data_IF_285622035053
#
_entry.id   IF_285622035053
#
_cell.length_a   1.000
_cell.length_b   1.000
_cell.length_c   1.000
_cell.angle_alpha   90.00
_cell.angle_beta   90.00
_cell.angle_gamma   90.00
#
_symmetry.space_group_name_H-M   'P 1'
#
loop_
_entity.id
_entity.type
_entity.pdbx_description
1 polymer ?
#
# COMPACT_ATOMS: atom_id res chain seq x y z
N UNK A 1 8.62 -16.91 1.59
CA UNK A 1 8.63 -15.27 0.98
C UNK A 1 7.75 -15.22 -0.07
N UNK A 2 7.06 -14.16 -0.34
CA UNK A 2 6.40 -14.54 -1.72
C UNK A 2 6.25 -12.95 -2.49
N UNK A 3 5.89 -13.14 -3.84
CA UNK A 3 6.14 -12.09 -4.60
C UNK A 3 4.90 -11.99 -5.94
N UNK A 4 4.96 -10.58 -6.11
CA UNK A 4 3.40 -10.08 -6.39
C UNK A 4 4.07 -9.10 -7.38
N UNK A 5 3.19 -8.69 -8.68
CA UNK A 5 3.28 -7.46 -9.34
C UNK A 5 2.20 -6.70 -9.32
N UNK A 6 3.06 -5.34 -8.75
CA UNK A 6 1.48 -4.31 -8.92
C UNK A 6 1.49 -3.38 -10.17
N UNK A 7 0.63 -2.99 -10.61
CA UNK A 7 0.89 -2.14 -11.74
C UNK A 7 0.18 -0.50 -11.75
N UNK A 8 1.53 -0.37 -10.37
CA UNK A 8 1.40 0.96 -9.60
C UNK A 8 3.04 1.60 -10.32
N UNK A 9 3.27 2.79 -9.20
CA UNK A 9 4.82 2.97 -9.31
C UNK A 9 5.60 2.58 -7.98
N UNK A 10 6.77 2.64 -7.47
CA UNK A 10 7.17 1.89 -6.31
C UNK A 10 6.76 3.11 -4.91
N UNK A 11 7.08 4.27 -5.48
CA UNK A 11 6.17 5.58 -4.57
C UNK A 11 4.72 5.70 -4.36
N UNK A 12 3.68 5.25 -5.32
CA UNK A 12 2.75 4.88 -5.15
C UNK A 12 2.27 3.24 -4.34
N UNK A 13 2.69 2.60 -4.16
CA UNK A 13 2.70 1.41 -3.59
C UNK A 13 3.31 1.65 -2.52
N UNK A 14 4.25 2.33 -2.00
CA UNK A 14 4.95 2.46 -0.86
C UNK A 14 3.83 3.47 -0.13
N UNK A 15 3.25 4.74 -0.82
CA UNK A 15 2.22 5.04 0.59
C UNK A 15 1.28 4.23 1.15
N UNK A 16 1.17 3.12 0.82
CA UNK A 16 0.02 2.37 1.65
C UNK A 16 0.50 1.67 2.62
N UNK A 17 2.35 1.32 2.94
CA UNK A 17 3.08 1.53 4.24
C UNK A 17 3.35 2.62 4.89
N UNK A 18 2.95 3.88 4.37
CA UNK A 18 3.01 5.18 5.76
C UNK A 18 2.11 5.80 5.63
N UNK A 19 1.32 5.36 5.34
CA UNK A 19 -0.17 6.21 5.26
C UNK A 19 -1.35 5.51 6.00
N UNK A 20 -2.06 5.95 7.23
CA UNK A 20 -2.68 4.72 8.00
C UNK A 20 -4.37 4.65 7.35
N UNK A 21 -4.54 5.33 6.76
CA UNK A 21 -5.77 5.36 6.19
C UNK A 21 -5.70 4.37 5.01
N UNK A 22 -4.83 4.55 3.68
CA UNK A 22 -4.11 3.54 3.18
C UNK A 22 -4.01 2.03 3.71
N UNK A 23 -3.28 2.00 4.74
CA UNK A 23 -2.94 0.72 5.73
C UNK A 23 -4.44 0.02 6.10
N UNK A 24 -5.35 0.87 6.36
CA UNK A 24 -6.77 -0.12 6.93
C UNK A 24 -7.25 -0.50 5.95
N UNK A 25 -7.45 0.16 4.03
CA UNK A 25 -8.09 -0.13 3.02
C UNK A 25 -7.49 -1.81 2.73
N UNK A 26 -6.47 -2.51 3.28
CA UNK A 26 -5.92 -3.96 2.86
C UNK A 26 -6.03 -4.37 4.03
N UNK A 27 -6.39 -4.38 4.96
CA UNK A 27 -5.85 -5.01 6.55
C UNK A 27 -7.28 -5.03 7.45
N UNK A 28 -8.15 -4.10 6.99
CA UNK A 28 -9.10 -3.82 7.73
C UNK A 28 -9.18 -2.44 8.59
N UNK A 29 -10.75 -2.00 8.57
CA UNK A 29 -11.12 -0.76 9.40
C UNK A 29 -10.79 -1.22 11.27
N UNK A 30 -10.43 -0.13 11.42
CA UNK A 30 -9.73 0.46 12.69
C UNK A 30 -7.97 -0.25 12.50
N UNK A 31 -7.13 -0.70 11.40
CA UNK A 31 -6.00 -0.61 11.01
C UNK A 31 -5.46 0.53 11.39
N UNK A 32 -4.17 0.44 11.78
CA UNK A 32 -3.40 1.87 12.10
C UNK A 32 -1.75 1.56 12.06
N UNK A 33 -1.21 2.59 11.77
CA UNK A 33 0.72 2.67 11.39
C UNK A 33 0.72 3.92 12.28
N UNK A 34 2.15 4.60 13.02
CA UNK A 34 2.71 5.39 13.22
C UNK A 34 4.25 5.09 12.30
N UNK A 35 4.36 5.71 11.37
CA UNK A 35 4.96 5.58 10.10
C UNK A 35 6.86 5.64 10.33
N UNK A 36 7.33 5.46 11.53
CA UNK A 36 8.42 5.79 12.28
C UNK A 36 9.01 4.62 12.49
N UNK A 37 10.63 4.12 12.59
CA UNK A 37 11.11 3.36 13.49
C UNK A 37 10.32 3.62 14.56
N UNK A 38 10.48 2.29 15.32
CA UNK A 38 9.53 2.33 16.88
C UNK A 38 7.89 2.84 17.05
N UNK A 39 7.37 3.10 15.81
CA UNK A 39 5.96 3.45 15.90
C UNK A 39 5.40 2.33 16.07
N UNK A 40 4.01 2.35 16.86
CA UNK A 40 3.17 1.25 16.44
C UNK A 40 2.50 1.17 15.42
N UNK A 41 2.20 -0.36 15.20
CA UNK A 41 1.71 -1.30 13.95
C UNK A 41 0.41 -2.08 14.96
N UNK A 42 -1.03 -1.67 14.44
CA UNK A 42 -2.27 -2.23 14.62
C UNK A 42 -2.31 -2.58 13.91
N UNK A 43 -3.32 -3.83 13.68
CA UNK A 43 -3.79 -4.42 12.72
C UNK A 43 -5.22 -5.25 13.31
N UNK A 44 -6.54 -4.70 12.47
CA UNK A 44 -7.85 -5.36 12.84
C UNK A 44 -8.14 -6.25 11.78
N UNK A 45 -8.53 -7.37 11.68
CA UNK A 45 -8.57 -8.50 10.55
C UNK A 45 -10.03 -8.58 10.63
N UNK A 46 -11.03 -9.14 9.73
CA UNK A 46 -12.41 -9.07 9.71
C UNK A 46 -12.50 -10.24 10.61
N UNK A 47 -13.97 -10.27 11.31
CA UNK A 47 -14.40 -11.11 12.24
C UNK A 47 -13.46 -10.68 14.04
N UNK A 48 -12.86 -9.89 14.17
CA UNK A 48 -12.41 -8.74 15.26
C UNK A 48 -11.51 -9.54 15.70
N UNK A 49 -10.07 -10.16 14.96
CA UNK A 49 -8.93 -10.53 15.61
C UNK A 49 -8.24 -9.89 15.20
N UNK A 50 -7.05 -9.41 16.48
CA UNK A 50 -5.79 -8.24 16.23
C UNK A 50 -4.73 -8.48 16.58
N UNK A 51 -3.77 -7.83 15.67
CA UNK A 51 -2.69 -8.33 15.23
C UNK A 51 -1.79 -6.95 15.78
N UNK A 52 -0.89 -6.99 16.35
CA UNK A 52 -0.16 -5.93 16.59
C UNK A 52 1.72 -6.24 16.59
N UNK A 53 2.50 -4.42 16.70
CA UNK A 53 3.98 -4.96 16.22
C UNK A 53 4.32 -3.33 16.17
N UNK A 54 5.62 -3.41 15.56
CA UNK A 54 6.13 -2.03 15.64
C UNK A 54 7.30 -2.01 14.40
N UNK A 55 6.87 -0.76 13.63
CA UNK A 55 7.96 -0.68 12.60
C UNK A 55 9.62 -0.23 13.13
N UNK A 56 10.14 -1.11 12.25
CA UNK A 56 11.45 -1.74 12.61
C UNK A 56 12.43 -0.43 11.75
N UNK A 57 12.01 -0.27 10.32
CA UNK A 57 12.95 0.02 9.53
C UNK A 57 12.00 0.42 8.27
N UNK A 58 12.22 1.85 7.87
CA UNK A 58 11.52 2.61 6.65
C UNK A 58 12.83 3.38 5.64
N UNK A 59 12.83 2.62 4.10
CA UNK A 59 13.75 3.34 3.18
C UNK A 59 13.03 3.33 2.23
N UNK A 60 12.20 4.43 1.81
CA UNK A 60 11.20 4.71 0.96
C UNK A 60 12.01 5.50 -0.14
N UNK A 61 11.23 4.45 -1.24
CA UNK A 61 9.93 4.53 -1.40
C UNK A 61 10.35 2.56 -1.87
N UNK A 62 11.69 1.93 -1.01
CA UNK A 62 12.34 0.77 -1.12
C UNK A 62 11.95 -0.73 -0.47
N UNK A 63 12.27 -0.40 0.92
CA UNK A 63 11.59 -0.74 1.63
C UNK A 63 10.76 -0.76 2.75
N UNK A 64 10.06 -1.50 3.79
CA UNK A 64 9.48 -1.50 4.93
C UNK A 64 9.88 -2.64 5.72
N UNK A 65 10.21 -2.88 6.89
CA UNK A 65 10.09 -3.60 7.84
C UNK A 65 9.45 -3.41 9.31
N UNK A 66 8.55 -4.29 9.44
CA UNK A 66 8.04 -3.91 10.95
C UNK A 66 7.60 -5.86 11.60
N UNK A 67 7.94 -5.53 13.09
CA UNK A 67 6.99 -7.05 13.75
C UNK A 67 5.73 -7.00 13.36
N UNK A 68 5.30 -8.30 13.69
CA UNK A 68 4.02 -8.72 13.52
C UNK A 68 3.68 -10.09 14.62
N UNK A 69 2.71 -9.83 15.09
CA UNK A 69 1.61 -11.35 15.64
C UNK A 69 0.65 -11.23 16.26
N UNK A 70 0.10 -11.97 16.78
CA UNK A 70 -0.87 -11.70 17.34
C UNK A 70 -1.82 -11.28 18.55
N UNK A 71 -2.46 -10.14 18.82
CA UNK A 71 -2.95 -10.00 20.61
C UNK A 71 -3.00 -11.04 21.37
N UNK A 72 -3.91 -11.82 20.95
CA UNK A 72 -4.48 -13.06 21.47
C UNK A 72 -3.03 -13.89 21.48
N UNK A 73 -2.00 -13.81 21.37
CA UNK A 73 -1.00 -14.58 21.49
C UNK A 73 -0.81 -16.11 20.44
N UNK A 74 -1.66 -16.36 20.01
CA UNK A 74 -1.89 -17.46 19.00
C UNK A 74 -1.66 -16.96 17.54
N UNK A 75 -1.74 -17.60 16.64
CA UNK A 75 -0.61 -19.02 16.21
C UNK A 75 0.73 -17.94 17.32
N UNK A 76 1.06 -16.72 17.04
CA UNK A 76 2.53 -15.93 17.34
C UNK A 76 2.29 -14.78 18.31
N UNK A 77 2.91 -14.39 19.25
CA UNK A 77 2.49 -13.67 20.23
C UNK A 77 3.03 -12.27 19.04
N UNK A 78 2.13 -11.00 19.90
CA UNK A 78 2.26 -9.50 19.15
C UNK A 78 3.73 -9.44 18.80
N UNK A 79 4.00 -8.58 17.83
CA UNK A 79 5.64 -8.30 17.79
C UNK A 79 6.86 -9.56 17.59
N UNK A 80 6.65 -10.61 17.96
CA UNK A 80 7.28 -11.66 17.74
C UNK A 80 8.16 -12.50 16.58
N UNK A 81 7.53 -11.88 15.51
CA UNK A 81 8.03 -12.39 14.04
C UNK A 81 8.45 -10.76 13.27
N UNK A 82 8.97 -11.10 12.08
CA UNK A 82 9.21 -9.82 11.56
C UNK A 82 8.69 -9.80 9.98
N UNK A 83 8.42 -9.14 9.68
CA UNK A 83 8.10 -8.92 8.22
C UNK A 83 8.29 -7.35 7.12
N UNK A 84 9.21 -8.23 6.34
CA UNK A 84 10.29 -7.54 5.23
C UNK A 84 9.63 -7.23 4.24
N UNK A 85 9.23 -6.30 3.43
CA UNK A 85 8.58 -5.90 2.30
C UNK A 85 9.49 -4.83 1.50
N UNK A 86 10.05 -5.07 0.02
CA UNK A 86 11.04 -5.02 -0.55
C UNK A 86 9.93 -4.65 -2.07
N UNK A 87 10.45 -3.44 -2.34
CA UNK A 87 9.89 -3.02 -3.55
C UNK A 87 11.01 -2.38 -5.00
N UNK A 88 10.45 -3.00 -5.99
CA UNK A 88 11.76 -2.87 -6.95
C UNK A 88 10.82 -2.48 -8.27
N UNK A 89 11.41 -1.58 -9.41
CA UNK A 89 10.61 -1.58 -10.38
C UNK A 89 10.63 -2.43 -11.55
N UNK A 90 9.56 -2.66 -11.73
CA UNK A 90 9.13 -3.54 -12.91
C UNK A 90 8.40 -3.07 -14.35
N UNK A 91 9.10 -3.49 -15.29
CA UNK A 91 8.35 -3.01 -16.34
C UNK A 91 6.59 -3.13 -16.43
N UNK A 92 5.85 -3.82 -15.32
CA UNK A 92 4.20 -3.66 -15.44
C UNK A 92 4.35 -2.49 -14.26
N UNK A 93 5.14 -2.39 -13.54
CA UNK A 93 4.79 -1.22 -12.58
C UNK A 93 5.89 -1.61 -11.80
N UNK A 94 5.80 -2.32 -9.93
CA UNK A 94 6.08 -2.81 -9.18
C UNK A 94 6.29 -3.83 -8.38
N UNK A 95 7.23 -4.34 -8.59
CA UNK A 95 7.43 -5.60 -7.94
C UNK A 95 7.62 -5.96 -6.17
N UNK A 96 6.64 -6.31 -5.68
CA UNK A 96 6.43 -6.27 -4.34
C UNK A 96 6.95 -7.97 -3.90
N UNK A 97 7.88 -8.07 -3.23
CA UNK A 97 8.50 -9.00 -2.83
C UNK A 97 8.39 -9.01 -0.88
N UNK A 98 8.05 -9.85 -0.20
CA UNK A 98 7.26 -9.99 1.09
C UNK A 98 8.08 -11.53 1.65
N UNK A 99 8.83 -11.08 2.47
CA UNK A 99 9.57 -12.04 3.33
C UNK A 99 8.97 -12.02 5.01
N UNK A 100 8.24 -13.09 5.26
CA UNK A 100 7.62 -13.50 6.94
C UNK A 100 8.57 -14.28 7.38
N UNK A 101 9.88 -13.73 8.30
CA UNK A 101 10.39 -14.78 9.45
C UNK A 101 9.25 -15.02 10.56
N UNK A 102 9.17 -16.38 10.42
CA UNK A 102 8.29 -17.14 11.55
C UNK A 102 9.16 -18.19 12.42
N UNK A 103 8.77 -18.36 13.51
CA UNK A 103 9.78 -18.80 14.90
C UNK A 103 10.04 -20.44 14.25
N UNK A 104 9.02 -21.01 13.87
CA UNK A 104 8.85 -22.67 12.96
C UNK A 104 8.18 -23.00 12.00
N UNK A 105 7.97 -24.01 11.24
CA UNK A 105 7.22 -24.43 10.12
C UNK A 105 5.65 -24.33 10.13
N UNK A 106 5.18 -24.89 11.53
CA UNK A 106 3.61 -24.98 11.90
C UNK A 106 3.42 -23.20 11.46
N UNK A 107 3.75 -22.29 12.24
CA UNK A 107 3.63 -20.91 12.29
C UNK A 107 3.58 -20.91 10.93
N UNK A 108 4.77 -21.12 10.01
CA UNK A 108 4.46 -20.49 8.21
C UNK A 108 3.66 -21.14 7.51
N UNK A 109 3.27 -22.47 8.20
CA UNK A 109 1.89 -23.10 6.63
C UNK A 109 1.00 -22.43 7.38
N UNK A 110 0.80 -21.74 8.74
CA UNK A 110 -0.64 -21.14 9.11
C UNK A 110 -0.80 -19.86 8.13
N UNK A 111 0.45 -19.45 8.18
CA UNK A 111 0.42 -18.24 7.59
C UNK A 111 0.33 -18.09 5.87
N UNK A 112 0.89 -18.86 5.15
CA UNK A 112 0.64 -19.27 4.07
C UNK A 112 -0.28 -18.70 2.77
N UNK A 113 -1.58 -18.85 3.17
CA UNK A 113 -2.67 -18.91 3.01
C UNK A 113 -3.24 -17.76 2.78
N UNK A 114 -2.82 -16.72 4.44
CA UNK A 114 -3.44 -15.77 4.25
C UNK A 114 -2.35 -14.86 3.50
N UNK A 115 -1.14 -14.29 3.85
CA UNK A 115 -0.29 -14.08 2.96
C UNK A 115 -1.04 -13.82 1.74
N UNK A 116 -1.41 -15.18 0.77
CA UNK A 116 -1.65 -15.41 -0.54
C UNK A 116 -2.55 -14.22 -0.50
N UNK A 117 -4.02 -14.32 -0.06
CA UNK A 117 -5.63 -13.52 0.47
C UNK A 117 -4.72 -12.14 0.59
N UNK A 118 -3.74 -11.60 1.46
CA UNK A 118 -3.60 -10.67 1.59
C UNK A 118 -2.84 -9.78 0.23
N UNK A 119 -2.05 -10.34 -0.25
CA UNK A 119 -1.26 -9.68 -1.36
C UNK A 119 -2.16 -9.68 -2.87
N UNK A 120 -3.22 -10.66 -2.47
CA UNK A 120 -4.22 -10.38 -4.05
C UNK A 120 -5.22 -9.26 -3.54
N UNK A 121 -5.45 -8.99 -2.42
CA UNK A 121 -6.03 -7.99 -1.73
C UNK A 121 -5.41 -6.92 -2.27
N UNK A 122 -4.21 -6.59 -1.49
CA UNK A 122 -3.47 -5.29 -1.69
C UNK A 122 -3.54 -4.93 -3.22
N UNK A 123 -2.97 -5.53 -3.98
CA UNK A 123 -3.03 -5.69 -5.16
C UNK A 123 -4.28 -4.88 -5.69
N UNK A 124 -5.05 -5.13 -5.72
CA UNK A 124 -6.46 -4.75 -6.04
C UNK A 124 -6.78 -3.56 -5.72
N UNK A 125 -6.47 -3.49 -3.94
CA UNK A 125 -6.73 -2.18 -3.60
C UNK A 125 -5.94 -0.69 -4.25
N UNK A 126 -4.58 -1.24 -4.06
CA UNK A 126 -3.72 -0.13 -4.95
C UNK A 126 -4.37 0.51 -6.42
N UNK A 127 -4.81 -1.04 -7.24
CA UNK A 127 -5.16 -0.93 -8.71
C UNK A 127 -6.55 -0.04 -8.91
N UNK A 128 -6.99 -0.20 -7.80
CA UNK A 128 -8.37 0.60 -6.95
C UNK A 128 -8.75 1.87 -7.23
N UNK A 129 -7.37 2.63 -6.10
CA UNK A 129 -7.33 4.15 -5.87
C UNK A 129 -6.21 4.55 -7.15
N UNK A 130 -5.33 3.84 -7.83
CA UNK A 130 -4.83 4.33 -9.54
C UNK A 130 -5.97 4.73 -10.27
N UNK A 131 -6.80 3.62 -10.34
CA UNK A 131 -7.75 3.56 -11.42
C UNK A 131 -8.93 4.79 -10.80
N UNK A 132 -9.33 4.99 -9.82
CA UNK A 132 -10.35 6.08 -9.26
C UNK A 132 -9.50 7.51 -9.57
N UNK A 133 -8.19 7.80 -9.08
CA UNK A 133 -7.25 9.01 -10.09
C UNK A 133 -7.52 8.96 -10.75
N UNK A 134 -7.19 8.22 -11.97
CA UNK A 134 -7.06 8.14 -13.21
C UNK A 134 -8.63 9.02 -14.03
N UNK A 135 -9.63 7.92 -13.72
CA UNK A 135 -11.10 8.58 -13.72
C UNK A 135 -11.10 10.10 -13.40
N UNK A 136 -10.63 10.66 -12.23
CA UNK A 136 -11.20 11.99 -11.35
C UNK A 136 -10.30 12.96 -12.50
N UNK A 137 -8.84 12.35 -13.13
CA UNK A 137 -8.56 13.67 -14.17
C UNK A 137 -9.09 13.92 -15.09
N UNK A 138 -9.48 12.56 -15.81
CA UNK A 138 -10.68 12.50 -17.20
C UNK A 138 -11.61 13.53 -16.83
N UNK A 139 -12.39 13.46 -15.86
CA UNK A 139 -13.65 14.04 -15.40
C UNK A 139 -13.09 15.21 -15.54
N UNK A 140 -11.73 15.72 -14.57
CA UNK A 140 -11.27 17.36 -14.49
C UNK A 140 -10.97 18.09 -15.81
N UNK A 141 -10.59 17.17 -16.59
CA UNK A 141 -10.30 17.43 -18.01
C UNK A 141 -11.33 18.15 -18.68
N UNK A 142 -12.15 16.84 -19.04
CA UNK A 142 -13.58 17.71 -19.36
C UNK A 142 -14.51 18.93 -19.20
N UNK A 143 -14.34 19.10 -17.62
CA UNK A 143 -14.65 20.19 -16.85
C UNK A 143 -13.73 21.22 -17.86
N UNK A 144 -12.61 21.39 -17.35
CA UNK A 144 -12.04 22.29 -18.02
C UNK A 144 -11.68 23.05 -19.30
N UNK A 145 -12.05 21.75 -20.11
CA UNK A 145 -12.88 22.20 -21.91
C UNK A 145 -14.10 22.84 -21.70
N UNK A 146 -14.94 22.18 -20.78
CA UNK A 146 -16.43 22.71 -20.76
C UNK A 146 -16.55 24.69 -20.54
N UNK A 147 -15.54 25.06 -19.91
CA UNK A 147 -15.45 26.14 -18.94
C UNK A 147 -15.07 27.06 -20.41
N UNK A 148 -16.11 28.12 -20.00
CA UNK A 148 -16.53 28.72 -21.27
C UNK A 148 -15.69 30.34 -21.24
N UNK A 149 -15.20 30.56 -20.11
CA UNK A 149 -13.78 31.64 -19.71
C UNK A 149 -12.28 31.09 -20.02
N UNK A 150 -11.87 31.85 -20.54
CA UNK A 150 -10.28 31.47 -20.85
C UNK A 150 -9.25 31.24 -20.09
N UNK A 151 -9.47 32.48 -18.92
CA UNK A 151 -8.28 32.36 -17.88
C UNK A 151 -8.86 31.43 -17.11
N UNK A 152 -10.26 31.08 -16.50
CA UNK A 152 -10.72 29.95 -15.52
C UNK A 152 -10.30 29.14 -16.01
N UNK A 153 -10.09 28.29 -17.34
CA UNK A 153 -10.33 27.23 -18.34
C UNK A 153 -8.68 27.19 -18.35
N UNK A 154 -7.84 28.19 -18.31
CA UNK A 154 -6.36 27.96 -18.11
C UNK A 154 -6.04 27.17 -17.04
N UNK A 155 -6.09 28.45 -15.71
CA UNK A 155 -5.91 27.56 -14.39
C UNK A 155 -6.13 26.27 -14.26
N UNK A 156 -7.84 25.66 -14.46
CA UNK A 156 -7.90 24.49 -13.96
C UNK A 156 -7.19 23.06 -15.10
N UNK A 157 -6.74 24.01 -15.88
CA UNK A 157 -5.60 22.82 -17.16
C UNK A 157 -4.04 23.09 -16.23
N UNK A 158 -3.53 24.11 -15.88
CA UNK A 158 -2.23 24.13 -15.25
C UNK A 158 -2.57 23.08 -13.63
N UNK A 159 -3.46 23.36 -12.92
CA UNK A 159 -3.99 22.53 -12.08
C UNK A 159 -4.00 20.87 -12.33
N UNK A 160 -4.09 20.63 -13.54
CA UNK A 160 -4.09 19.58 -13.59
C UNK A 160 -2.97 18.68 -13.67
N UNK A 161 -2.35 19.88 -14.76
CA UNK A 161 -0.84 19.63 -15.38
C UNK A 161 -0.01 19.48 -13.84
N UNK A 162 -0.21 20.25 -12.96
CA UNK A 162 0.95 19.83 -12.06
C UNK A 162 0.36 18.91 -11.18
N UNK A 163 -0.69 18.73 -11.21
CA UNK A 163 -0.90 17.30 -10.62
C UNK A 163 -0.38 16.00 -11.36
N UNK A 164 -0.34 16.07 -13.02
CA UNK A 164 0.26 14.77 -13.78
C UNK A 164 1.87 14.98 -13.00
N UNK A 165 2.34 16.05 -13.06
CA UNK A 165 3.89 15.52 -12.58
C UNK A 165 4.40 15.07 -11.14
N UNK A 166 3.00 14.68 -10.40
CA UNK A 166 2.87 14.14 -9.34
C UNK A 166 2.54 12.73 -9.43
N UNK A 167 2.42 12.44 -10.62
CA UNK A 167 1.59 11.00 -10.91
C UNK A 167 3.09 10.09 -11.52
N UNK A 168 3.41 9.03 -10.86
CA UNK A 168 4.43 8.06 -11.60
C UNK A 168 4.10 7.90 -13.18
N UNK A 169 4.98 8.28 -14.19
CA UNK A 169 4.76 8.36 -15.37
C UNK A 169 3.55 6.94 -15.64
N UNK A 170 2.40 6.75 -16.27
CA UNK A 170 2.19 5.79 -17.03
C UNK A 170 2.73 5.80 -18.31
N UNK A 171 3.61 4.69 -18.64
CA UNK A 171 4.27 4.44 -19.58
C UNK A 171 3.05 4.28 -20.64
N UNK A 172 3.52 4.94 -21.88
CA UNK A 172 2.81 4.95 -22.96
C UNK A 172 3.09 3.48 -23.80
N UNK A 173 2.08 2.72 -23.94
CA UNK A 173 2.34 1.78 -24.83
C UNK A 173 2.37 2.07 -26.49
#
# INVERSE_FOLDING_TARGET
>A
DRTVTIHASPETVFRFFTDSARWAKWWGAGSHLDPRPGGQIHITHPGGIESAGEVVSIDAPRKFVFTYGFVSGTPIPAGSSRVSITLSADPAGTRLTLVHELPDAAARDEHVQGWRFQLSLFANVVSDEVNANGARYIDLWFDAWAEPDPIARRNMLEEIAVSELRMPSLSRC
#
